data_IF_221750075052
#
_entry.id   IF_221750075052
#
_cell.length_a   1.000
_cell.length_b   1.000
_cell.length_c   1.000
_cell.angle_alpha   90.00
_cell.angle_beta   90.00
_cell.angle_gamma   90.00
#
_symmetry.space_group_name_H-M   'P 1'
#
loop_
_entity.id
_entity.type
_entity.pdbx_description
1 polymer ?
#
# COMPACT_ATOMS: atom_id res chain seq x y z
N UNK A 1 12.26 -0.51 7.89
CA UNK A 1 11.33 -1.97 8.39
C UNK A 1 9.56 -1.82 8.44
N UNK A 2 9.30 -3.11 7.48
CA UNK A 2 7.89 -2.98 7.88
C UNK A 2 7.24 -3.46 8.97
N UNK A 3 6.13 -3.31 9.43
CA UNK A 3 5.03 -3.68 9.94
C UNK A 3 3.88 -4.39 9.82
N UNK A 4 3.24 -5.50 10.31
CA UNK A 4 2.75 -7.05 10.23
C UNK A 4 1.50 -6.72 11.00
N UNK A 5 -0.01 -6.46 10.68
CA UNK A 5 -0.84 -6.21 11.16
C UNK A 5 -1.51 -7.74 11.94
N UNK A 6 -1.81 -7.48 12.79
CA UNK A 6 -2.74 -8.98 13.78
C UNK A 6 -3.84 -9.83 12.69
N UNK A 7 -3.83 -10.88 13.58
CA UNK A 7 -4.65 -11.56 12.23
C UNK A 7 -5.63 -12.79 13.61
N UNK A 8 -6.85 -12.40 13.65
CA UNK A 8 -8.16 -12.66 14.24
C UNK A 8 -8.70 -13.83 13.79
N UNK A 9 -9.16 -14.43 14.65
CA UNK A 9 -10.24 -15.64 14.25
C UNK A 9 -11.35 -15.34 14.35
N UNK A 10 -12.69 -15.73 12.96
CA UNK A 10 -13.44 -15.54 13.05
C UNK A 10 -14.77 -15.51 13.63
N UNK A 11 -14.69 -16.79 14.40
CA UNK A 11 -15.56 -17.27 15.80
C UNK A 11 -15.25 -16.64 16.70
N UNK A 12 -14.50 -15.53 17.21
CA UNK A 12 -14.29 -15.07 18.12
C UNK A 12 -14.42 -13.51 18.00
N UNK A 13 -15.10 -13.08 16.88
CA UNK A 13 -15.90 -11.98 16.71
C UNK A 13 -17.04 -11.95 17.47
N UNK A 14 -17.31 -10.67 18.09
CA UNK A 14 -19.30 -10.77 18.04
C UNK A 14 -19.57 -9.72 16.65
N UNK A 15 -20.67 -10.53 15.73
CA UNK A 15 -21.32 -9.97 15.05
C UNK A 15 -22.30 -9.41 15.11
N UNK A 16 -22.72 -9.68 16.44
CA UNK A 16 -23.77 -8.90 16.93
C UNK A 16 -23.63 -7.38 17.26
N UNK A 17 -22.72 -6.79 16.76
CA UNK A 17 -21.67 -5.73 17.72
C UNK A 17 -21.58 -5.08 15.69
N UNK A 18 -20.70 -6.11 15.55
CA UNK A 18 -19.88 -5.49 14.14
C UNK A 18 -21.01 -6.24 12.97
N UNK A 19 -20.58 -5.56 11.12
CA UNK A 19 -21.31 -6.17 10.71
C UNK A 19 -20.24 -5.90 8.81
N UNK A 20 -20.92 -6.64 7.98
CA UNK A 20 -20.12 -7.19 6.95
C UNK A 20 -20.75 -5.92 6.25
N UNK A 21 -19.10 -5.26 5.04
CA UNK A 21 -19.97 -3.98 4.69
C UNK A 21 -18.34 -3.44 3.97
N UNK A 22 -17.98 -3.22 1.87
CA UNK A 22 -17.73 -2.83 1.82
C UNK A 22 -17.98 -1.12 1.30
N UNK A 23 -16.63 -0.18 1.56
CA UNK A 23 -17.17 1.53 1.75
C UNK A 23 -17.62 1.93 0.27
N UNK A 24 -19.33 2.41 0.61
CA UNK A 24 -19.95 2.86 -0.61
C UNK A 24 -20.72 1.63 -1.00
N UNK A 25 -21.18 0.69 -0.64
CA UNK A 25 -21.27 -0.60 -1.30
C UNK A 25 -21.07 -0.95 -2.47
N UNK A 26 -19.66 -0.47 -3.05
CA UNK A 26 -18.99 -0.96 -4.54
C UNK A 26 -19.29 -2.92 -4.44
N UNK A 27 -20.27 -2.79 -5.21
CA UNK A 27 -19.66 -4.22 -5.83
C UNK A 27 -18.35 -4.55 -6.77
N UNK A 28 -18.13 -5.37 -6.13
CA UNK A 28 -16.16 -6.00 -6.68
C UNK A 28 -16.60 -5.77 -8.19
N UNK A 29 -16.47 -5.11 -8.41
CA UNK A 29 -16.80 -5.11 -10.24
C UNK A 29 -15.20 -5.67 -11.31
N UNK A 30 -14.80 -6.47 -11.12
CA UNK A 30 -14.05 -7.69 -11.30
C UNK A 30 -12.94 -8.24 -10.71
N UNK A 31 -13.35 -8.48 -8.96
CA UNK A 31 -12.55 -9.64 -8.72
C UNK A 31 -13.27 -11.26 -8.96
N UNK A 32 -12.71 -11.51 -10.23
CA UNK A 32 -12.64 -13.54 -10.33
C UNK A 32 -11.86 -13.75 -9.49
N UNK A 33 -11.45 -13.71 -8.10
CA UNK A 33 -11.19 -14.59 -7.00
C UNK A 33 -12.06 -15.16 -6.39
N UNK A 34 -11.24 -15.78 -4.98
CA UNK A 34 -12.53 -16.00 -3.84
C UNK A 34 -12.90 -14.63 -2.99
N UNK A 35 -13.00 -13.70 -3.56
CA UNK A 35 -12.87 -12.54 -2.52
C UNK A 35 -14.11 -11.49 -3.78
N UNK A 36 -14.98 -12.08 -4.33
CA UNK A 36 -15.77 -11.85 -4.96
C UNK A 36 -17.35 -11.53 -4.32
N UNK A 37 -17.60 -11.66 -3.53
CA UNK A 37 -19.33 -11.12 -3.05
C UNK A 37 -19.50 -9.78 -2.15
N UNK A 38 -18.96 -8.84 -2.49
CA UNK A 38 -19.64 -7.43 -2.38
C UNK A 38 -19.39 -7.02 -0.90
N UNK A 39 -18.82 -7.86 0.51
CA UNK A 39 -18.93 -7.60 1.62
C UNK A 39 -17.20 -8.38 2.19
N UNK A 40 -16.54 -7.43 1.45
CA UNK A 40 -14.88 -7.87 1.88
C UNK A 40 -14.63 -8.16 3.39
N UNK A 41 -15.64 -6.86 4.03
CA UNK A 41 -14.58 -6.10 5.73
C UNK A 41 -15.97 -6.66 6.49
N UNK A 42 -15.31 -7.20 7.43
CA UNK A 42 -16.11 -6.75 8.84
C UNK A 42 -15.77 -5.35 9.16
N UNK A 43 -16.45 -4.91 9.78
CA UNK A 43 -16.71 -2.96 10.27
C UNK A 43 -16.75 -3.24 11.95
N UNK A 44 -15.93 -3.18 12.38
CA UNK A 44 -16.30 -2.43 14.10
C UNK A 44 -16.19 -1.00 14.64
N UNK A 45 -17.24 -1.21 14.78
CA UNK A 45 -17.87 0.51 14.98
C UNK A 45 -16.88 1.10 16.48
N UNK A 46 -16.57 2.09 16.68
CA UNK A 46 -16.61 2.88 17.73
C UNK A 46 -16.57 4.21 17.69
N UNK A 47 -17.43 4.55 19.21
CA UNK A 47 -17.86 5.98 19.65
C UNK A 47 -16.62 7.23 19.75
N UNK A 48 -16.92 8.27 20.48
CA UNK A 48 -16.09 9.25 20.10
C UNK A 48 -15.44 8.65 21.76
N UNK A 49 -15.91 8.32 22.70
CA UNK A 49 -15.32 7.89 23.67
C UNK A 49 -14.04 6.76 24.02
N UNK A 50 -14.84 5.82 23.32
CA UNK A 50 -14.05 4.46 22.48
C UNK A 50 -12.46 4.41 22.34
N UNK A 51 -12.66 5.43 21.27
CA UNK A 51 -11.54 6.13 19.93
C UNK A 51 -10.53 6.66 20.70
N UNK A 52 -10.81 7.72 21.45
CA UNK A 52 -9.96 8.47 22.46
C UNK A 52 -9.17 7.40 23.44
N UNK A 53 -9.82 6.95 24.02
CA UNK A 53 -9.23 5.60 24.78
C UNK A 53 -8.51 4.73 24.43
N UNK A 54 -9.16 4.30 23.09
CA UNK A 54 -7.89 3.47 22.35
C UNK A 54 -6.76 4.53 21.76
N UNK A 55 -6.98 5.53 21.29
CA UNK A 55 -5.56 6.19 21.15
C UNK A 55 -4.83 6.55 22.25
N UNK A 56 -5.33 6.53 23.83
CA UNK A 56 -4.54 6.62 24.72
C UNK A 56 -3.87 5.57 25.01
N UNK A 57 -4.70 4.58 25.07
CA UNK A 57 -4.06 2.97 24.99
C UNK A 57 -2.82 2.81 24.44
N UNK A 58 -3.14 3.36 23.20
CA UNK A 58 -1.72 2.61 22.14
C UNK A 58 -0.31 3.74 22.42
N UNK A 59 -0.67 5.06 22.72
CA UNK A 59 0.16 5.68 23.00
C UNK A 59 0.95 5.17 24.16
N UNK A 60 -0.03 4.71 25.36
CA UNK A 60 0.95 4.25 26.49
C UNK A 60 1.21 3.00 26.68
N UNK A 61 0.84 1.96 25.62
CA UNK A 61 1.03 1.42 25.46
C UNK A 61 2.81 0.54 25.24
N UNK A 62 3.43 -0.39 26.41
CA UNK A 62 4.39 -1.13 26.19
C UNK A 62 4.96 -1.35 24.68
N UNK A 63 5.62 -0.71 23.71
CA UNK A 63 6.48 -0.76 22.42
C UNK A 63 7.83 -1.79 22.64
N UNK A 64 8.05 -2.81 21.45
CA UNK A 64 9.17 -3.40 21.67
C UNK A 64 10.18 -2.20 21.87
N UNK A 65 11.77 -2.83 22.26
CA UNK A 65 12.69 -1.89 22.22
C UNK A 65 13.55 -2.39 20.94
N UNK A 66 13.89 -1.60 19.94
CA UNK A 66 14.85 -1.78 19.18
C UNK A 66 16.43 -2.19 19.79
N UNK A 67 17.37 -2.96 18.91
CA UNK A 67 18.40 -3.18 19.17
C UNK A 67 19.13 -1.78 19.26
N UNK A 68 19.76 -0.92 20.09
CA UNK A 68 21.02 0.07 19.79
C UNK A 68 21.37 0.44 18.18
N UNK A 69 21.40 -0.58 17.59
CA UNK A 69 21.44 -0.36 16.23
C UNK A 69 20.57 -0.04 15.00
N UNK A 70 19.52 -0.48 15.20
CA UNK A 70 18.34 -0.52 14.83
C UNK A 70 17.28 0.86 15.43
N UNK A 71 17.93 1.69 16.13
CA UNK A 71 17.21 2.76 16.60
C UNK A 71 17.27 3.92 15.81
N UNK A 72 17.99 3.89 14.44
CA UNK A 72 18.27 4.99 13.83
C UNK A 72 17.68 4.39 12.00
N UNK A 73 16.90 3.15 12.43
CA UNK A 73 16.67 3.03 10.85
C UNK A 73 15.03 3.22 10.84
N UNK A 74 14.95 4.46 9.49
CA UNK A 74 14.00 4.90 9.36
C UNK A 74 12.52 4.00 8.70
N UNK A 75 11.34 4.08 9.36
CA UNK A 75 10.00 2.98 9.16
C UNK A 75 10.03 3.72 7.31
N UNK A 76 8.87 2.59 6.61
CA UNK A 76 8.83 3.02 5.43
C UNK A 76 7.49 3.70 5.96
N UNK A 77 7.45 4.72 5.45
CA UNK A 77 5.96 5.93 5.29
C UNK A 77 4.59 5.06 4.74
N UNK A 78 4.65 4.62 3.76
CA UNK A 78 3.58 3.66 3.70
C UNK A 78 3.20 2.54 4.09
N UNK A 79 3.80 2.32 5.76
CA UNK A 79 3.52 1.18 6.75
C UNK A 79 3.88 1.43 7.80
N UNK A 80 3.50 2.73 8.01
CA UNK A 80 3.91 2.93 9.86
C UNK A 80 2.76 2.22 10.94
N UNK A 81 3.47 1.95 11.72
CA UNK A 81 3.00 0.84 13.19
C UNK A 81 1.91 2.21 13.90
N UNK A 82 0.78 1.52 13.96
CA UNK A 82 -0.63 2.37 14.21
C UNK A 82 -0.16 3.20 15.46
N UNK A 83 0.47 3.08 16.56
CA UNK A 83 1.02 4.14 17.79
C UNK A 83 1.83 4.91 17.02
N UNK A 84 2.76 5.12 15.82
CA UNK A 84 3.53 5.87 15.80
C UNK A 84 2.38 7.14 14.70
N UNK A 85 1.39 6.33 14.30
CA UNK A 85 0.47 6.60 13.21
C UNK A 85 -0.13 8.08 14.61
N UNK A 86 -0.44 7.54 15.88
CA UNK A 86 -1.72 7.99 16.99
C UNK A 86 -0.04 8.95 17.21
N UNK A 87 0.91 8.89 17.60
CA UNK A 87 1.55 10.19 18.15
C UNK A 87 1.73 11.26 17.04
N UNK A 88 1.10 11.15 15.64
CA UNK A 88 1.31 12.03 14.92
C UNK A 88 0.31 13.04 15.08
N UNK A 89 -0.84 12.89 16.05
CA UNK A 89 -2.16 13.49 16.31
C UNK A 89 -3.29 12.65 16.47
N UNK A 90 -4.23 13.12 17.35
CA UNK A 90 -5.49 12.20 17.93
C UNK A 90 -6.49 12.00 16.69
N UNK A 91 -6.52 12.83 15.69
CA UNK A 91 -7.50 12.34 14.61
C UNK A 91 -6.47 11.52 13.58
N UNK A 92 -5.36 11.53 13.55
CA UNK A 92 -4.53 10.59 11.96
C UNK A 92 -5.30 9.42 11.74
N UNK A 93 -5.47 8.56 12.92
CA UNK A 93 -6.29 7.30 12.47
C UNK A 93 -7.47 7.37 12.30
N UNK A 94 -8.67 8.33 12.60
CA UNK A 94 -9.84 8.77 12.28
C UNK A 94 -9.83 8.78 10.10
N UNK A 95 -8.63 9.62 9.89
CA UNK A 95 -8.47 10.47 8.22
C UNK A 95 -7.60 9.14 7.70
N UNK A 96 -7.27 8.37 8.58
CA UNK A 96 -6.24 6.64 7.86
C UNK A 96 -6.82 5.63 8.05
N UNK A 97 -6.12 4.58 8.69
CA UNK A 97 -6.99 3.20 8.67
C UNK A 97 -8.43 2.98 9.32
N UNK A 98 -8.51 4.11 10.47
CA UNK A 98 -9.74 3.93 11.33
C UNK A 98 -10.99 4.71 10.38
N UNK A 99 -11.16 5.54 9.29
CA UNK A 99 -12.05 6.10 8.97
C UNK A 99 -13.61 5.88 8.82
N UNK A 100 -14.69 6.50 9.09
CA UNK A 100 -15.52 5.43 9.10
C UNK A 100 -16.34 6.28 7.61
N UNK A 101 -16.10 6.88 6.85
CA UNK A 101 -16.74 7.11 5.53
C UNK A 101 -16.84 5.76 4.52
N UNK A 102 -18.18 6.39 3.90
CA UNK A 102 -18.65 5.43 3.24
C UNK A 102 -19.58 3.93 4.32
N UNK A 103 -19.56 3.84 4.81
CA UNK A 103 -20.06 2.67 5.94
C UNK A 103 -21.04 3.41 6.57
N UNK A 104 -22.41 2.34 6.50
CA UNK A 104 -23.97 2.58 7.58
C UNK A 104 -24.09 1.17 8.48
N UNK A 105 -23.64 1.39 9.87
CA UNK A 105 -24.06 0.18 10.99
C UNK A 105 -25.33 -0.12 10.39
N UNK A 106 -26.04 -1.24 10.06
CA UNK A 106 -27.13 -1.90 9.86
C UNK A 106 -27.73 -2.24 11.02
N UNK A 107 -27.39 -2.38 12.84
CA UNK A 107 -27.56 -2.49 13.97
C UNK A 107 -28.00 -1.30 14.84
N UNK A 108 -27.62 -0.28 14.00
CA UNK A 108 -27.66 1.20 14.12
C UNK A 108 -27.64 1.48 13.32
N UNK A 109 -28.40 2.05 12.26
CA UNK A 109 -28.78 3.11 11.46
C UNK A 109 -28.54 4.65 11.29
N UNK A 110 -28.99 4.67 12.36
CA UNK A 110 -29.04 6.75 12.62
C UNK A 110 -27.95 7.26 12.99
N UNK A 111 -26.76 6.52 13.92
CA UNK A 111 -25.95 6.69 14.36
C UNK A 111 -24.97 6.44 13.52
N UNK A 112 -23.99 7.59 13.65
CA UNK A 112 -22.44 7.57 12.54
C UNK A 112 -21.27 6.94 13.35
N UNK A 113 -21.37 5.82 12.90
CA UNK A 113 -19.74 5.67 13.86
C UNK A 113 -18.42 6.47 14.05
N UNK A 114 -18.01 7.07 15.37
CA UNK A 114 -16.48 8.17 14.96
C UNK A 114 -15.72 7.58 14.57
N UNK A 115 -15.10 6.52 14.94
CA UNK A 115 -14.26 5.75 14.02
C UNK A 115 -14.76 4.00 13.61
N UNK A 116 -14.05 3.55 12.93
CA UNK A 116 -14.49 1.92 12.03
C UNK A 116 -12.86 1.63 12.22
N UNK A 117 -12.62 -0.09 12.54
CA UNK A 117 -11.67 -0.70 12.37
C UNK A 117 -12.51 -1.36 11.54
N UNK A 118 -11.40 -1.89 10.33
CA UNK A 118 -11.56 -2.94 9.35
C UNK A 118 -10.96 -4.52 9.31
N UNK A 119 -11.80 -5.69 9.69
CA UNK A 119 -11.25 -6.36 9.16
C UNK A 119 -11.03 -7.43 7.53
N UNK A 120 -9.88 -7.31 6.99
CA UNK A 120 -10.50 -8.20 5.89
C UNK A 120 -10.17 -9.57 5.92
N UNK A 121 -10.73 -10.62 5.18
CA UNK A 121 -10.47 -11.92 5.20
C UNK A 121 -9.16 -12.18 4.85
N UNK A 122 -8.35 -13.11 5.28
CA UNK A 122 -7.37 -13.66 5.10
C UNK A 122 -7.13 -14.84 4.39
N UNK A 123 -7.67 -15.80 4.87
CA UNK A 123 -7.69 -16.75 3.98
C UNK A 123 -9.06 -17.34 3.42
N UNK A 124 -8.82 -18.38 2.47
CA UNK A 124 -9.99 -18.53 1.59
C UNK A 124 -11.27 -19.46 2.42
N UNK A 125 -11.02 -19.92 3.29
CA UNK A 125 -11.90 -20.76 4.56
C UNK A 125 -12.77 -19.71 4.83
N UNK A 126 -12.33 -18.26 5.07
CA UNK A 126 -13.24 -17.14 5.84
C UNK A 126 -12.70 -17.34 7.18
N UNK A 127 -11.94 -17.85 7.69
CA UNK A 127 -11.99 -18.44 9.30
C UNK A 127 -10.54 -17.66 9.46
N UNK A 128 -10.20 -16.65 9.13
CA UNK A 128 -9.18 -15.65 9.40
C UNK A 128 -9.09 -14.80 8.56
N UNK A 129 -8.96 -13.55 9.98
CA UNK A 129 -9.31 -12.02 9.57
C UNK A 129 -7.98 -10.76 9.67
N UNK A 130 -7.42 -10.24 8.98
CA UNK A 130 -6.27 -9.46 9.28
C UNK A 130 -6.84 -8.07 9.34
N UNK A 131 -6.52 -7.30 11.13
CA UNK A 131 -7.06 -6.09 10.89
C UNK A 131 -6.04 -4.93 10.05
N UNK A 132 -6.80 -4.20 9.52
CA UNK A 132 -6.64 -3.55 8.25
C UNK A 132 -5.80 -1.77 8.61
N UNK A 133 -4.69 -1.92 8.27
CA UNK A 133 -3.83 -0.96 8.62
C UNK A 133 -3.45 -0.86 10.35
N UNK A 134 -3.30 -2.18 10.85
CA UNK A 134 -3.25 -2.16 12.62
C UNK A 134 -1.78 -2.58 12.38
N UNK A 135 -0.88 -2.23 11.80
CA UNK A 135 0.65 -2.44 11.95
C UNK A 135 1.06 -2.34 13.09
N UNK A 136 2.12 -3.25 13.81
CA UNK A 136 2.32 -2.77 15.20
C UNK A 136 3.67 -3.02 15.23
N UNK A 137 4.16 -2.43 16.51
CA UNK A 137 5.30 -2.65 17.14
C UNK A 137 5.37 -2.92 18.92
N UNK A 138 3.65 -2.87 19.17
CA UNK A 138 3.60 -2.82 20.92
C UNK A 138 3.65 -4.74 20.93
N UNK A 139 4.24 -4.65 22.36
CA UNK A 139 4.37 -6.02 23.06
C UNK A 139 3.46 -7.08 22.36
N UNK A 140 3.65 -8.23 22.61
CA UNK A 140 2.26 -9.06 22.13
C UNK A 140 0.90 -9.13 23.37
N UNK A 141 1.74 -8.41 24.52
CA UNK A 141 0.79 -8.64 25.29
C UNK A 141 -0.23 -7.06 25.84
N UNK A 142 0.43 -5.81 25.25
CA UNK A 142 -0.28 -4.99 24.75
C UNK A 142 -0.83 -4.75 23.71
N UNK A 143 -0.60 -5.44 22.65
CA UNK A 143 -1.65 -5.87 21.65
C UNK A 143 -2.94 -6.77 22.00
N UNK A 144 -2.86 -7.85 22.59
CA UNK A 144 -3.78 -8.64 23.02
C UNK A 144 -5.13 -7.18 23.80
N UNK A 145 -4.11 -6.69 24.79
CA UNK A 145 -4.91 -6.07 26.08
C UNK A 145 -5.54 -4.90 25.20
N UNK A 146 -4.88 -4.11 24.10
CA UNK A 146 -5.75 -2.83 23.88
C UNK A 146 -6.50 -3.20 22.52
N UNK A 147 -6.50 -4.34 21.42
CA UNK A 147 -7.30 -4.50 20.77
C UNK A 147 -8.19 -5.30 20.83
N UNK A 148 -8.44 -5.89 22.40
CA UNK A 148 -9.69 -6.27 22.89
C UNK A 148 -10.24 -5.40 23.35
N UNK A 149 -10.52 -3.76 23.41
CA UNK A 149 -10.87 -2.84 23.98
C UNK A 149 -11.67 -2.21 22.80
N UNK A 150 -11.67 -3.13 21.14
CA UNK A 150 -12.58 -2.45 19.86
C UNK A 150 -13.50 -3.20 20.35
N UNK A 151 -14.95 -2.41 20.23
CA UNK A 151 -16.08 -3.32 20.07
C UNK A 151 -16.66 -3.93 19.53
N UNK A 152 -16.68 -5.51 19.65
CA UNK A 152 -16.75 -6.63 19.16
C UNK A 152 -15.55 -7.57 19.11
N UNK A 153 -14.78 -7.32 19.37
CA UNK A 153 -13.47 -7.96 19.80
C UNK A 153 -12.61 -8.48 21.68
N UNK A 154 -13.62 -8.37 22.45
CA UNK A 154 -13.20 -8.30 23.39
C UNK A 154 -12.64 -9.84 23.84
N UNK A 155 -13.65 -10.43 23.32
CA UNK A 155 -13.08 -12.17 23.20
C UNK A 155 -12.00 -12.36 22.05
N UNK A 156 -11.83 -11.56 21.82
CA UNK A 156 -10.73 -11.59 20.24
C UNK A 156 -9.32 -12.67 20.50
N UNK A 157 -9.49 -14.03 19.78
CA UNK A 157 -8.45 -15.01 19.65
C UNK A 157 -7.48 -14.52 18.32
N UNK A 158 -6.04 -14.14 18.86
CA UNK A 158 -5.58 -13.99 17.59
C UNK A 158 -4.14 -15.15 17.13
N UNK A 159 -4.91 -15.21 16.02
CA UNK A 159 -4.09 -16.62 14.91
C UNK A 159 -2.75 -15.69 14.91
N UNK A 160 -2.43 -14.99 14.69
CA UNK A 160 -1.07 -13.59 14.44
C UNK A 160 -1.09 -12.70 15.34
N UNK A 161 -0.22 -12.48 16.28
CA UNK A 161 0.05 -10.75 16.39
C UNK A 161 0.69 -9.81 15.29
N UNK A 162 0.80 -8.80 15.63
CA UNK A 162 1.83 -7.89 14.66
C UNK A 162 2.58 -7.85 14.98
N UNK A 163 3.81 -7.25 13.92
CA UNK A 163 5.29 -7.07 14.47
C UNK A 163 5.86 -6.05 13.43
N UNK A 164 7.59 -6.13 13.41
CA UNK A 164 8.34 -5.50 12.62
C UNK A 164 9.17 -6.57 12.05
N UNK A 165 9.07 -6.52 10.72
CA UNK A 165 9.63 -7.03 9.54
C UNK A 165 10.99 -5.96 9.42
N UNK A 166 12.05 -6.90 9.11
CA UNK A 166 13.41 -6.27 8.82
C UNK A 166 13.10 -6.46 7.01
N UNK A 167 13.04 -4.95 6.50
CA UNK A 167 13.46 -5.29 4.52
C UNK A 167 14.76 -4.77 4.89
N UNK A 168 15.63 -5.90 3.46
CA UNK A 168 16.73 -5.42 3.31
C UNK A 168 16.92 -4.59 1.42
N UNK A 169 17.33 -3.67 1.29
CA UNK A 169 17.19 -2.96 0.51
C UNK A 169 18.72 -2.50 -0.04
N UNK A 170 18.90 -2.50 -1.31
CA UNK A 170 20.07 -2.16 -2.06
C UNK A 170 20.44 -0.16 -2.51
N UNK A 171 21.05 0.10 -2.48
CA UNK A 171 21.43 1.82 -2.87
C UNK A 171 21.08 1.64 -4.08
N UNK A 172 20.21 1.02 -4.87
CA UNK A 172 19.98 1.12 -6.44
C UNK A 172 20.29 2.25 -7.63
N UNK A 173 19.80 3.83 -6.82
CA UNK A 173 20.46 4.54 -7.76
C UNK A 173 21.99 4.97 -7.61
N UNK A 174 23.02 4.45 -6.78
CA UNK A 174 23.79 4.20 -7.03
C UNK A 174 24.51 2.91 -7.40
N UNK A 175 23.89 1.93 -7.19
CA UNK A 175 24.72 0.81 -7.77
C UNK A 175 24.14 0.08 -9.04
N UNK A 176 23.26 0.56 -9.50
CA UNK A 176 22.30 -0.10 -10.56
C UNK A 176 22.06 0.95 -11.49
N UNK A 177 22.78 0.67 -13.17
CA UNK A 177 22.22 1.23 -14.24
C UNK A 177 21.00 1.00 -14.93
N UNK A 178 20.87 1.88 -15.98
CA UNK A 178 19.41 2.38 -16.24
C UNK A 178 18.69 1.27 -16.60
N UNK A 179 19.36 0.28 -16.59
CA UNK A 179 18.85 -1.42 -16.70
C UNK A 179 18.78 -2.29 -16.12
N UNK A 180 18.77 -2.38 -14.70
CA UNK A 180 19.02 -2.71 -13.41
C UNK A 180 20.29 -3.84 -13.12
N UNK A 181 21.23 -3.55 -14.03
CA UNK A 181 22.42 -4.25 -14.03
C UNK A 181 23.78 -3.64 -12.82
N UNK A 182 24.06 -4.86 -11.91
CA UNK A 182 24.96 -4.18 -11.45
C UNK A 182 26.23 -3.24 -11.92
N UNK A 183 26.86 -2.28 -11.83
CA UNK A 183 27.25 -1.17 -12.47
C UNK A 183 28.88 -1.89 -12.05
N UNK A 184 29.06 -2.78 -10.69
CA UNK A 184 30.63 -3.34 -10.91
C UNK A 184 30.60 -4.56 -11.39
N UNK A 185 29.17 -5.04 -11.44
CA UNK A 185 29.42 -6.72 -12.06
C UNK A 185 28.01 -6.52 -13.33
N UNK A 186 28.02 -5.90 -14.50
CA UNK A 186 27.10 -6.45 -15.01
C UNK A 186 26.08 -7.57 -15.57
N UNK A 187 26.93 -8.87 -15.55
CA UNK A 187 26.60 -9.84 -15.35
C UNK A 187 25.26 -10.21 -14.27
N UNK A 188 25.26 -9.31 -13.40
CA UNK A 188 24.23 -9.60 -12.26
C UNK A 188 23.66 -8.59 -12.75
N UNK A 189 22.09 -8.93 -12.33
CA UNK A 189 20.28 -7.97 -12.34
C UNK A 189 19.47 -7.96 -11.17
N UNK A 190 19.34 -6.97 -10.50
CA UNK A 190 18.14 -7.03 -9.51
C UNK A 190 16.92 -6.51 -9.84
N UNK A 191 16.04 -7.14 -9.31
CA UNK A 191 14.32 -7.04 -9.46
C UNK A 191 13.54 -7.66 -8.16
N UNK A 192 12.84 -6.70 -7.97
CA UNK A 192 12.05 -6.61 -6.59
C UNK A 192 12.54 -6.06 -5.40
N UNK A 193 12.10 -6.01 -4.25
CA UNK A 193 12.01 -5.36 -3.30
C UNK A 193 13.64 -4.94 -2.82
N UNK A 194 14.34 -5.99 -3.31
CA UNK A 194 15.92 -5.70 -2.86
C UNK A 194 16.35 -4.20 -3.74
N UNK A 195 15.61 -4.17 -4.60
CA UNK A 195 16.22 -2.86 -5.60
C UNK A 195 15.54 -1.27 -5.03
N UNK A 196 14.41 -1.49 -3.99
CA UNK A 196 13.96 -0.44 -3.04
C UNK A 196 12.92 0.06 -4.02
N UNK A 197 11.81 -0.91 -4.72
CA UNK A 197 10.37 -0.90 -5.26
C UNK A 197 9.99 -1.57 -3.74
N UNK A 198 8.53 -1.16 -3.58
CA UNK A 198 7.83 -1.78 -2.01
C UNK A 198 6.41 -2.21 -3.07
N UNK A 199 5.77 -3.72 -2.89
CA UNK A 199 4.98 -3.90 -3.09
C UNK A 199 4.56 -5.21 -3.72
N UNK A 200 3.79 -6.08 -3.83
CA UNK A 200 3.82 -7.34 -4.87
C UNK A 200 3.60 -6.69 -6.40
N UNK A 201 2.85 -6.23 -6.85
CA UNK A 201 2.85 -5.34 -7.97
C UNK A 201 4.08 -4.69 -8.79
N UNK A 202 4.80 -4.14 -7.96
CA UNK A 202 5.60 -3.01 -8.03
C UNK A 202 7.22 -4.14 -7.97
N UNK A 203 7.62 -5.25 -7.39
CA UNK A 203 8.30 -5.94 -7.42
C UNK A 203 8.07 -6.88 -8.50
N UNK A 204 6.68 -7.94 -9.02
CA UNK A 204 6.59 -8.44 -10.17
C UNK A 204 6.84 -7.38 -11.35
N UNK A 205 6.43 -6.34 -11.39
CA UNK A 205 6.69 -5.31 -12.52
C UNK A 205 8.43 -5.06 -12.44
N UNK A 206 9.13 -4.79 -11.92
CA UNK A 206 10.76 -5.26 -11.91
C UNK A 206 11.15 -6.22 -12.11
N UNK A 207 10.52 -7.00 -12.01
CA UNK A 207 11.04 -8.55 -12.15
C UNK A 207 10.41 -8.58 -13.76
N UNK A 208 9.55 -8.03 -14.37
CA UNK A 208 9.03 -8.25 -15.88
C UNK A 208 9.79 -7.82 -16.33
N UNK A 209 10.37 -6.63 -15.86
CA UNK A 209 11.15 -5.77 -17.36
C UNK A 209 12.91 -6.20 -17.12
N UNK A 210 13.20 -6.84 -15.75
CA UNK A 210 14.17 -7.61 -15.59
C UNK A 210 14.73 -8.67 -16.65
N UNK A 211 13.74 -9.68 -16.47
CA UNK A 211 13.39 -10.38 -17.77
C UNK A 211 13.44 -10.35 -19.11
N UNK A 212 12.86 -9.36 -19.14
CA UNK A 212 12.71 -8.52 -21.02
C UNK A 212 14.06 -8.26 -21.26
N UNK A 213 14.88 -7.44 -20.35
CA UNK A 213 15.82 -6.60 -20.80
C UNK A 213 16.83 -8.08 -20.73
N UNK A 214 16.94 -8.96 -19.69
CA UNK A 214 17.76 -10.24 -20.02
C UNK A 214 17.61 -10.75 -21.37
N UNK A 215 16.64 -11.05 -21.82
CA UNK A 215 16.15 -11.62 -22.97
C UNK A 215 16.68 -10.64 -23.66
N UNK A 216 16.76 -9.71 -24.34
CA UNK A 216 16.79 -8.42 -25.56
C UNK A 216 18.55 -8.69 -25.77
N UNK A 217 18.97 -8.82 -24.13
CA UNK A 217 20.39 -8.36 -24.26
C UNK A 217 21.30 -10.17 -24.88
N UNK A 218 20.60 -11.07 -24.30
CA UNK A 218 20.74 -12.40 -24.87
C UNK A 218 20.73 -12.94 -26.74
N UNK A 219 19.51 -11.99 -26.90
CA UNK A 219 19.37 -12.02 -28.38
C UNK A 219 20.33 -10.99 -29.22
N UNK A 220 20.77 -10.27 -28.67
CA UNK A 220 21.71 -8.98 -29.40
C UNK A 220 21.12 -8.11 -29.72
N UNK A 221 19.94 -8.32 -29.27
CA UNK A 221 18.34 -6.98 -29.46
C UNK A 221 18.84 -5.42 -28.45
N UNK A 222 18.55 -4.45 -29.11
CA UNK A 222 18.59 -3.20 -28.62
C UNK A 222 17.77 -3.33 -27.23
N UNK A 223 17.77 -2.77 -25.80
CA UNK A 223 17.02 -2.68 -24.60
C UNK A 223 16.33 -1.34 -24.83
N UNK A 224 15.02 -1.43 -25.00
CA UNK A 224 14.24 -0.32 -25.03
C UNK A 224 13.19 -0.01 -23.34
N UNK A 225 13.58 0.61 -22.41
CA UNK A 225 12.88 0.90 -21.40
C UNK A 225 11.37 1.75 -21.37
N UNK A 226 10.50 1.01 -20.97
CA UNK A 226 9.62 1.80 -20.38
C UNK A 226 9.28 3.36 -20.53
N UNK A 227 8.62 3.87 -21.01
CA UNK A 227 8.43 5.30 -20.72
C UNK A 227 8.28 5.85 -19.50
N UNK A 228 9.10 7.24 -19.23
CA UNK A 228 8.64 7.69 -17.74
C UNK A 228 7.29 8.00 -17.50
N UNK A 229 6.48 8.30 -18.56
CA UNK A 229 5.29 8.61 -18.45
C UNK A 229 4.42 7.30 -18.00
N UNK A 230 4.77 6.02 -18.02
CA UNK A 230 3.79 4.51 -17.50
C UNK A 230 4.41 4.95 -15.95
N UNK A 231 3.76 3.89 -15.50
CA UNK A 231 3.68 3.29 -13.83
C UNK A 231 5.12 2.41 -13.95
N UNK A 232 5.74 1.59 -15.36
CA UNK A 232 6.80 0.55 -14.96
C UNK A 232 8.05 1.92 -15.54
N UNK A 233 8.40 3.13 -15.98
CA UNK A 233 9.22 3.38 -15.94
C UNK A 233 9.11 4.52 -15.32
N UNK A 234 8.55 5.22 -14.66
CA UNK A 234 8.41 5.86 -13.34
C UNK A 234 9.07 5.09 -12.10
N UNK A 235 8.51 3.71 -11.82
CA UNK A 235 9.11 2.58 -10.94
C UNK A 235 10.75 2.43 -11.09
N UNK A 236 10.91 2.50 -12.33
CA UNK A 236 12.73 2.36 -13.51
C UNK A 236 13.47 3.19 -12.96
N UNK A 237 12.90 4.19 -13.28
CA UNK A 237 14.14 5.49 -13.05
C UNK A 237 14.02 6.26 -11.43
N UNK A 238 13.12 5.99 -10.78
CA UNK A 238 13.11 5.76 -9.21
C UNK A 238 14.12 4.84 -8.71
N UNK A 239 14.07 3.50 -9.27
CA UNK A 239 15.32 2.93 -8.68
C UNK A 239 16.80 2.83 -9.52
N UNK A 240 16.53 3.52 -10.78
CA UNK A 240 18.16 3.83 -11.39
C UNK A 240 18.60 5.12 -11.32
N UNK A 241 17.79 6.58 -10.78
CA UNK A 241 18.64 7.88 -10.74
C UNK A 241 18.06 9.04 -11.00
N UNK A 242 16.43 8.54 -11.31
CA UNK A 242 16.01 9.63 -10.56
C UNK A 242 15.29 10.16 -9.30
N UNK A 243 15.75 8.99 -7.89
CA UNK A 243 16.08 9.35 -7.13
C UNK A 243 17.48 10.15 -6.15
N UNK A 244 17.45 10.54 -4.81
CA UNK A 244 18.57 10.98 -4.75
C UNK A 244 18.65 10.24 -3.83
N UNK A 245 19.86 9.66 -4.26
CA UNK A 245 21.01 8.27 -3.43
C UNK A 245 20.96 8.33 -1.73
N UNK A 246 21.25 9.81 -1.50
CA UNK A 246 21.84 9.83 0.17
C UNK A 246 20.42 9.52 1.05
N UNK A 247 19.22 10.26 0.18
CA UNK A 247 17.73 10.06 1.01
C UNK A 247 16.66 9.06 0.36
N UNK A 248 17.44 7.96 -0.39
CA UNK A 248 16.72 7.01 -1.28
C UNK A 248 16.02 5.90 0.17
N UNK A 249 15.05 5.74 -0.49
CA UNK A 249 14.44 5.20 0.68
C UNK A 249 12.88 4.41 -0.40
N UNK A 250 12.60 2.71 -0.10
CA UNK A 250 11.84 2.16 -0.77
C UNK A 250 10.50 2.90 -1.31
N UNK A 251 9.79 2.61 -2.17
CA UNK A 251 8.95 3.25 -2.96
C UNK A 251 7.95 2.24 -3.40
N UNK A 252 6.47 2.83 -3.21
CA UNK A 252 5.48 1.92 -4.01
C UNK A 252 4.97 2.87 -5.13
N UNK A 253 4.09 2.43 -6.05
CA UNK A 253 4.05 3.27 -7.09
C UNK A 253 2.93 4.46 -6.86
N UNK A 254 3.24 5.64 -6.97
CA UNK A 254 2.39 6.86 -6.87
C UNK A 254 2.36 8.07 -7.81
N UNK A 255 1.76 8.69 -7.78
CA UNK A 255 1.47 9.82 -8.98
C UNK A 255 2.72 10.69 -9.26
N UNK A 256 3.72 11.34 -7.90
CA UNK A 256 4.59 11.93 -7.85
C UNK A 256 5.87 11.23 -8.34
N UNK A 257 5.96 10.21 -8.71
CA UNK A 257 6.92 9.52 -9.64
C UNK A 257 6.86 9.61 -11.03
N UNK A 258 5.88 10.16 -11.68
CA UNK A 258 5.38 10.89 -12.99
C UNK A 258 5.57 12.09 -13.40
N UNK A 259 5.70 12.32 -14.66
CA UNK A 259 5.95 13.65 -15.12
C UNK A 259 4.70 14.39 -15.08
N UNK A 260 4.55 15.34 -14.87
CA UNK A 260 3.23 16.05 -14.74
C UNK A 260 2.47 15.80 -16.46
N UNK A 261 1.40 15.25 -16.47
CA UNK A 261 0.30 15.67 -17.93
C UNK A 261 0.01 17.01 -17.87
N UNK A 262 -0.11 17.07 -19.24
CA UNK A 262 -1.23 18.22 -19.94
C UNK A 262 -2.59 17.67 -19.23
N UNK A 263 -3.57 18.33 -18.61
CA UNK A 263 -5.03 18.35 -18.33
C UNK A 263 -5.83 18.64 -19.48
N UNK A 264 -6.66 18.00 -20.26
CA UNK A 264 -7.23 18.67 -21.62
C UNK A 264 -8.32 19.69 -20.39
N UNK A 265 -8.69 20.63 -21.53
CA UNK A 265 -9.78 21.81 -20.89
C UNK A 265 -11.00 21.44 -21.90
N UNK A 266 -12.17 21.78 -20.67
CA UNK A 266 -13.13 21.43 -21.01
C UNK A 266 -13.93 22.39 -22.56
N UNK A 267 -15.03 21.88 -22.53
CA UNK A 267 -15.68 22.13 -24.20
C UNK A 267 -15.47 23.77 -23.76
N UNK A 268 -15.90 24.37 -23.22
CA UNK A 268 -15.67 25.98 -23.37
C UNK A 268 -14.10 26.69 -23.40
N UNK A 269 -12.82 25.62 -22.75
CA UNK A 269 -11.31 25.72 -23.14
C UNK A 269 -10.84 26.08 -22.04
N UNK A 270 -11.69 26.31 -20.74
CA UNK A 270 -11.03 26.40 -19.42
C UNK A 270 -10.86 24.94 -18.66
N UNK A 271 -9.85 25.34 -17.80
CA UNK A 271 -8.93 24.38 -17.09
C UNK A 271 -10.13 23.81 -15.57
N UNK A 272 -9.88 22.41 -15.80
CA UNK A 272 -11.04 22.04 -14.73
C UNK A 272 -10.54 22.48 -13.42
N UNK A 273 -12.06 23.38 -12.93
CA UNK A 273 -11.69 23.50 -11.33
C UNK A 273 -12.42 22.95 -10.13
N UNK A 274 -12.39 22.97 -8.71
CA UNK A 274 -12.99 22.32 -7.98
C UNK A 274 -12.96 21.32 -8.10
N UNK A 275 -14.00 20.35 -7.85
CA UNK A 275 -14.29 19.20 -7.67
C UNK A 275 -14.02 17.92 -8.63
N UNK A 276 -13.87 18.95 -9.50
CA UNK A 276 -13.34 18.45 -11.10
C UNK A 276 -11.78 18.39 -11.15
N UNK A 277 -11.15 18.85 -11.03
CA UNK A 277 -9.70 19.05 -10.93
C UNK A 277 -8.89 17.58 -10.43
N UNK A 278 -9.02 17.00 -9.77
CA UNK A 278 -8.61 16.07 -9.05
C UNK A 278 -9.26 14.48 -10.07
N UNK A 279 -10.35 14.35 -10.64
CA UNK A 279 -10.19 13.48 -11.40
C UNK A 279 -10.09 13.66 -12.62
N UNK A 280 -10.26 14.84 -12.90
CA UNK A 280 -8.81 15.29 -14.79
C UNK A 280 -8.05 14.87 -14.81
N UNK A 281 -7.13 15.44 -13.68
CA UNK A 281 -5.65 15.48 -13.38
C UNK A 281 -5.49 13.71 -13.39
N UNK A 282 -6.20 13.08 -12.53
CA UNK A 282 -5.98 11.60 -12.62
C UNK A 282 -6.31 10.71 -14.19
N UNK A 283 -7.56 10.97 -14.54
CA UNK A 283 -7.57 10.78 -15.88
C UNK A 283 -6.37 11.09 -16.86
N UNK A 284 -5.81 12.13 -17.01
CA UNK A 284 -5.17 12.80 -17.87
C UNK A 284 -3.39 12.06 -17.72
N UNK A 285 -3.10 11.58 -16.44
CA UNK A 285 -2.27 10.90 -16.33
C UNK A 285 -2.34 9.58 -16.89
N UNK A 286 -3.86 8.74 -16.22
CA UNK A 286 -3.79 7.21 -16.99
C UNK A 286 -3.85 6.85 -18.54
N UNK A 287 -4.82 8.08 -19.32
CA UNK A 287 -4.61 7.97 -20.51
C UNK A 287 -3.52 8.29 -21.17
N UNK A 288 -2.46 8.82 -20.86
CA UNK A 288 -1.27 9.40 -21.19
C UNK A 288 -0.89 8.07 -20.89
N UNK A 289 -0.46 7.44 -19.93
CA UNK A 289 0.22 6.58 -19.40
C UNK A 289 -0.04 4.85 -20.37
N UNK A 290 -1.41 5.06 -20.66
CA UNK A 290 -2.07 3.78 -20.99
C UNK A 290 -1.55 3.68 -22.74
N UNK A 291 -1.57 4.90 -23.25
CA UNK A 291 -1.20 5.21 -24.80
C UNK A 291 0.43 5.31 -25.31
N UNK A 292 1.29 5.82 -24.15
CA UNK A 292 2.52 5.47 -24.22
C UNK A 292 3.50 4.35 -23.49
N UNK A 293 2.47 3.34 -23.02
CA UNK A 293 2.31 2.06 -22.96
C UNK A 293 2.33 1.23 -23.94
N UNK A 294 1.15 1.67 -24.65
CA UNK A 294 0.68 0.53 -25.44
C UNK A 294 1.67 0.73 -27.11
N UNK A 295 2.09 2.27 -27.38
CA UNK A 295 3.35 2.63 -28.03
C UNK A 295 4.49 1.93 -28.01
N UNK A 296 4.70 1.32 -26.54
CA UNK A 296 6.34 0.97 -26.17
C UNK A 296 6.31 -0.43 -26.85
N UNK A 297 4.80 -1.33 -26.41
CA UNK A 297 4.85 -2.66 -26.69
C UNK A 297 4.42 -2.95 -27.84
N UNK A 298 4.45 -2.01 -28.84
CA UNK A 298 4.17 -2.56 -30.36
C UNK A 298 5.78 -2.91 -30.88
N UNK A 299 5.35 -4.07 -31.98
CA UNK A 299 6.54 -5.41 -32.05
C UNK A 299 7.42 -3.79 -33.21
N UNK A 300 8.92 -3.23 -32.39
CA UNK A 300 9.82 -2.51 -33.65
C UNK A 300 9.85 -3.43 -34.85
N UNK A 301 9.86 -2.48 -35.67
CA UNK A 301 10.44 -3.15 -37.18
C UNK A 301 11.89 -3.57 -37.13
N UNK A 302 12.44 -4.57 -37.02
CA UNK A 302 13.33 -5.15 -36.96
C UNK A 302 13.96 -4.50 -38.03
N UNK A 303 15.10 -3.25 -37.98
CA UNK A 303 15.49 -2.88 -39.13
C UNK A 303 16.49 -3.87 -39.66
N UNK A 304 15.84 -4.74 -41.17
CA UNK A 304 16.90 -5.12 -41.89
C UNK A 304 18.33 -4.68 -41.80
N UNK A 305 19.31 -5.12 -41.25
CA UNK A 305 21.01 -4.71 -41.91
C UNK A 305 21.41 -5.53 -42.79
#
# INVERSE_FOLDING_TARGET
FDAIAPIIHRDSIDMSVCWFQSRYDKESTGATGPAGAGKDYINCPMTREQYEAFVEALLSGDKTEFKEWEKSTPYFDGCLPIEVMAERGAETLRFGPMKPVGLTNPHNPDVKAYAIVQLRQDNALGTLYNMVGFQTKLKHGEQKRIFRTIPGLENAEFARLGGLHRNTFINSPNLLDSIMRLKKEPRLRFAGQITGVEGYVESGAMGLLAGRFAAAERQGRSVTPPPRTTALGALLAHITGDANAATFQPMNVNFGLFPEPEVPRDENGKRPRGKAKGPARKRAYTSRALNDLAAWLQPRAEAAE
#
